data_IF_303882794805
#
_entry.id   IF_303882794805
#
_cell.length_a   1.000
_cell.length_b   1.000
_cell.length_c   1.000
_cell.angle_alpha   90.00
_cell.angle_beta   90.00
_cell.angle_gamma   90.00
#
_symmetry.space_group_name_H-M   'P 1'
#
loop_
_entity.id
_entity.type
_entity.pdbx_description
1 polymer ?
#
# COMPACT_ATOMS: atom_id res chain seq x y z
N UNK A 1 6.78 -8.35 25.22
CA UNK A 1 5.84 -7.88 24.60
C UNK A 1 4.89 -8.40 24.14
N UNK A 2 3.59 -7.91 24.55
CA UNK A 2 2.22 -8.43 24.93
C UNK A 2 1.81 -8.24 22.88
N UNK A 3 1.89 -9.29 22.56
CA UNK A 3 0.83 -9.68 20.79
C UNK A 3 -0.20 -9.10 20.87
N UNK A 4 -0.54 -7.96 20.45
CA UNK A 4 -1.85 -7.12 20.70
C UNK A 4 -2.54 -7.75 19.69
N UNK A 5 -3.90 -8.38 20.01
CA UNK A 5 -4.70 -9.34 19.54
C UNK A 5 -5.57 -8.62 18.07
N UNK A 6 -5.61 -9.20 17.44
CA UNK A 6 -6.14 -8.51 15.85
C UNK A 6 -8.07 -8.06 16.79
N UNK A 7 -8.25 -9.33 17.46
CA UNK A 7 -9.98 -9.04 17.50
C UNK A 7 -10.42 -8.15 18.66
N UNK A 8 -9.67 -7.21 19.22
CA UNK A 8 -10.04 -5.32 19.44
C UNK A 8 -9.99 -4.44 18.47
N UNK A 9 -9.45 -4.33 17.56
CA UNK A 9 -9.01 -3.45 16.40
C UNK A 9 -10.19 -2.98 16.09
N UNK A 10 -10.56 -1.47 16.54
CA UNK A 10 -11.18 -0.83 15.42
C UNK A 10 -10.91 -0.76 14.31
N UNK A 11 -12.10 -0.84 13.00
CA UNK A 11 -11.39 -1.18 12.20
C UNK A 11 -12.54 0.29 11.73
N UNK A 12 -11.44 0.92 10.99
CA UNK A 12 -12.01 2.33 10.53
C UNK A 12 -12.49 2.69 9.10
N UNK A 13 -13.30 3.23 8.95
CA UNK A 13 -13.64 3.38 7.30
C UNK A 13 -12.83 3.97 6.59
N UNK A 14 -12.88 3.66 4.79
CA UNK A 14 -12.33 4.18 3.93
C UNK A 14 -11.93 5.96 3.90
N UNK A 15 -13.69 6.42 4.67
CA UNK A 15 -13.54 8.03 4.70
C UNK A 15 -12.51 8.42 6.18
N UNK A 16 -12.64 7.58 7.11
CA UNK A 16 -11.80 7.89 8.75
C UNK A 16 -10.24 7.52 7.90
N UNK A 17 -9.98 6.68 7.38
CA UNK A 17 -8.07 5.93 6.65
C UNK A 17 -7.64 7.38 5.81
N UNK A 18 -8.51 7.55 4.88
CA UNK A 18 -8.40 8.70 3.78
C UNK A 18 -8.30 10.33 4.75
N UNK A 19 -9.11 10.59 6.25
CA UNK A 19 -8.74 12.05 7.37
C UNK A 19 -6.93 11.57 7.97
N UNK A 20 -6.80 10.41 8.34
CA UNK A 20 -5.42 10.14 8.73
C UNK A 20 -4.37 10.00 7.52
N UNK A 21 -4.22 9.83 6.16
CA UNK A 21 -3.56 10.47 5.24
C UNK A 21 -3.71 12.18 5.08
N UNK A 22 -4.47 12.81 5.11
CA UNK A 22 -4.52 14.40 4.96
C UNK A 22 -4.17 14.76 6.14
N UNK A 23 -4.14 14.39 7.52
CA UNK A 23 -3.30 15.07 8.35
C UNK A 23 -1.68 15.51 8.27
N UNK A 24 -1.71 17.18 8.34
CA UNK A 24 -0.40 17.51 7.97
C UNK A 24 0.83 17.40 8.88
N UNK A 25 1.74 17.34 8.04
CA UNK A 25 2.86 17.03 8.17
C UNK A 25 3.78 15.68 8.34
N UNK A 26 2.36 14.71 7.84
CA UNK A 26 2.83 12.98 6.92
C UNK A 26 3.29 13.32 5.40
N UNK A 27 4.56 12.89 5.35
CA UNK A 27 5.45 13.33 4.09
C UNK A 27 4.49 12.16 3.19
N UNK A 28 4.93 12.72 1.75
CA UNK A 28 4.04 12.60 0.56
C UNK A 28 4.60 10.46 0.55
N UNK A 29 5.63 10.44 0.64
CA UNK A 29 6.37 8.83 0.67
C UNK A 29 5.54 8.10 1.51
N UNK A 30 5.38 8.31 2.96
CA UNK A 30 4.24 8.11 3.81
C UNK A 30 2.68 7.78 3.29
N UNK A 31 2.79 8.73 2.85
CA UNK A 31 0.71 9.05 2.28
C UNK A 31 0.62 7.73 1.17
N UNK A 32 2.06 7.94 0.26
CA UNK A 32 2.00 6.74 -0.87
C UNK A 32 2.03 5.59 -0.50
N UNK A 33 3.24 5.12 0.53
CA UNK A 33 3.14 3.95 1.16
C UNK A 33 1.85 3.09 1.82
N UNK A 34 1.45 3.83 2.42
CA UNK A 34 0.34 3.64 3.53
C UNK A 34 -0.70 3.47 1.90
N UNK A 35 -1.42 4.45 1.51
CA UNK A 35 -2.15 4.46 -0.02
C UNK A 35 -1.68 2.70 -0.95
N UNK A 36 -0.62 2.68 -1.00
CA UNK A 36 0.07 1.41 -2.31
C UNK A 36 -0.61 0.23 -1.54
N UNK A 37 -0.13 0.05 -0.11
CA UNK A 37 -0.52 -0.94 0.96
C UNK A 37 -1.93 -1.32 0.69
N UNK A 38 -2.78 0.18 1.04
CA UNK A 38 -4.12 -0.29 1.20
C UNK A 38 -4.88 -0.23 -0.03
N UNK A 39 -4.52 -0.03 -0.66
CA UNK A 39 -5.44 -0.32 -2.24
C UNK A 39 -4.72 -2.07 -3.20
N UNK A 40 -4.01 -1.95 -2.72
CA UNK A 40 -3.41 -3.60 -3.18
C UNK A 40 -3.55 -4.61 -1.94
N UNK A 41 -3.84 -4.02 -1.48
CA UNK A 41 -3.61 -5.46 0.31
C UNK A 41 -2.67 -6.03 0.34
N UNK A 42 -1.53 -5.35 -0.26
CA UNK A 42 0.01 -6.79 0.02
C UNK A 42 0.32 -6.28 1.06
N UNK A 43 1.61 -7.07 1.21
CA UNK A 43 2.51 -6.90 2.87
C UNK A 43 3.47 -5.92 2.13
N UNK A 44 4.07 -5.63 2.96
CA UNK A 44 5.29 -4.56 2.81
C UNK A 44 6.36 -4.58 2.25
N UNK A 45 7.00 -5.99 2.32
CA UNK A 45 7.95 -7.08 1.51
C UNK A 45 7.53 -7.33 -0.09
N UNK A 46 6.45 -7.19 0.09
CA UNK A 46 5.72 -7.43 -1.84
C UNK A 46 5.86 -5.96 -2.40
N UNK A 47 5.71 -4.81 -1.33
CA UNK A 47 5.34 -3.44 -2.37
C UNK A 47 6.97 -3.08 -2.32
N UNK A 48 7.59 -2.71 -1.30
CA UNK A 48 8.80 -2.23 -0.86
C UNK A 48 9.37 -2.29 -2.56
N UNK A 49 10.02 -3.66 -2.86
CA UNK A 49 10.77 -3.97 -4.09
C UNK A 49 10.15 -3.42 -5.54
N UNK A 50 8.99 -3.17 -5.82
CA UNK A 50 7.86 -2.72 -6.98
C UNK A 50 8.95 -1.65 -7.47
N UNK A 51 8.94 -1.58 -8.77
CA UNK A 51 9.27 -0.56 -9.68
C UNK A 51 8.81 -0.12 -10.18
N UNK A 52 8.73 1.11 -11.49
CA UNK A 52 7.91 2.00 -12.07
C UNK A 52 7.24 1.15 -13.47
N UNK A 53 8.52 0.33 -13.68
CA UNK A 53 7.88 -1.00 -15.04
C UNK A 53 6.52 -2.24 -14.76
N UNK A 54 6.71 -2.42 -13.04
CA UNK A 54 5.54 -2.93 -12.49
C UNK A 54 4.09 -2.50 -12.37
N UNK A 55 4.02 -0.86 -12.81
CA UNK A 55 2.66 -0.56 -12.47
C UNK A 55 2.29 -0.08 -14.02
N UNK A 56 0.99 -0.49 -15.06
CA UNK A 56 0.95 -0.36 -16.39
C UNK A 56 -0.82 -0.12 -15.78
N UNK A 57 -1.35 0.60 -16.99
CA UNK A 57 -2.90 1.28 -17.07
C UNK A 57 -3.44 -0.09 -18.09
N UNK A 58 -4.56 -0.97 -17.43
CA UNK A 58 -5.05 -1.62 -18.09
C UNK A 58 -6.57 -0.96 -17.87
N UNK A 59 -7.29 -0.32 -18.80
CA UNK A 59 -8.49 0.25 -18.23
C UNK A 59 -9.62 -0.63 -18.25
N UNK A 60 -10.35 -0.46 -17.46
CA UNK A 60 -10.76 0.28 -16.33
C UNK A 60 -9.70 0.58 -14.85
N UNK A 61 -8.80 0.27 -15.39
CA UNK A 61 -7.61 -0.19 -13.86
C UNK A 61 -6.49 0.35 -14.16
N UNK A 62 -5.59 0.17 -12.99
CA UNK A 62 -4.41 0.12 -12.75
C UNK A 62 -4.05 -1.45 -12.29
N UNK A 63 -3.06 -1.99 -12.61
CA UNK A 63 -2.39 -2.78 -12.53
C UNK A 63 -0.67 -2.99 -11.91
N UNK A 64 -0.91 -3.44 -10.87
CA UNK A 64 0.26 -3.29 -9.44
C UNK A 64 0.52 -4.64 -9.79
N UNK A 65 1.53 -5.08 -10.51
CA UNK A 65 2.29 -6.65 -10.99
C UNK A 65 3.68 -6.63 -10.04
N UNK A 66 2.95 -7.83 -8.92
CA UNK A 66 4.21 -7.89 -7.50
C UNK A 66 4.30 -9.47 -7.64
N UNK A 67 5.76 -9.39 -7.36
CA UNK A 67 6.10 -10.77 -6.59
C UNK A 67 5.91 -11.12 -5.35
N UNK A 68 5.33 -12.32 -5.47
CA UNK A 68 5.06 -13.15 -4.06
C UNK A 68 5.56 -14.40 -3.90
N UNK A 69 5.90 -15.22 -2.76
CA UNK A 69 6.22 -15.87 -2.42
C UNK A 69 5.31 -17.06 -1.82
N UNK A 70 5.27 -17.79 -2.50
CA UNK A 70 3.76 -19.07 -2.29
C UNK A 70 4.55 -20.42 -2.42
N UNK A 71 4.19 -20.96 -1.28
CA UNK A 71 4.86 -22.73 -1.61
C UNK A 71 5.75 -22.72 -1.62
N UNK A 72 7.11 -21.45 -1.51
CA UNK A 72 8.49 -21.34 -1.85
C UNK A 72 8.58 -21.29 -3.42
N UNK A 73 7.42 -21.24 -3.81
CA UNK A 73 7.85 -20.51 -5.36
C UNK A 73 7.21 -19.33 -5.74
N UNK A 74 8.21 -18.51 -6.36
CA UNK A 74 8.24 -16.68 -6.91
C UNK A 74 6.74 -16.82 -7.82
N UNK A 75 6.01 -16.57 -7.57
CA UNK A 75 4.76 -16.17 -8.81
C UNK A 75 4.74 -14.94 -8.77
N UNK A 76 3.57 -14.39 -9.41
CA UNK A 76 3.30 -12.61 -10.10
C UNK A 76 1.90 -12.82 -9.53
N UNK A 77 1.63 -11.72 -8.81
CA UNK A 77 0.25 -11.45 -8.47
C UNK A 77 -0.13 -10.19 -8.89
N UNK A 78 -1.16 -9.90 -9.86
CA UNK A 78 -1.51 -8.63 -10.27
C UNK A 78 -2.55 -8.20 -9.31
N UNK A 79 -2.52 -6.81 -9.00
CA UNK A 79 -3.36 -6.04 -8.14
C UNK A 79 -4.22 -5.03 -9.19
N UNK A 80 -5.54 -5.38 -9.85
CA UNK A 80 -6.20 -4.59 -10.38
C UNK A 80 -7.05 -3.70 -9.31
N UNK A 81 -6.62 -2.41 -9.62
CA UNK A 81 -7.24 -1.30 -8.52
C UNK A 81 -8.13 -0.31 -9.89
N UNK A 82 -9.94 -0.38 -9.85
CA UNK A 82 -10.53 0.27 -10.30
C UNK A 82 -10.15 2.07 -10.66
N UNK A 83 -10.17 2.55 -11.33
CA UNK A 83 -10.33 4.16 -11.55
C UNK A 83 -11.44 4.49 -10.85
N UNK A 84 -11.91 4.88 -10.22
CA UNK A 84 -13.17 5.22 -9.84
C UNK A 84 -12.70 6.71 -8.22
N UNK A 85 -13.69 7.51 -8.15
CA UNK A 85 -13.58 8.86 -7.43
C UNK A 85 -13.44 7.98 -5.86
N UNK A 86 -13.86 6.86 -6.05
CA UNK A 86 -13.47 6.41 -4.34
C UNK A 86 -11.85 5.98 -4.40
N UNK A 87 -11.22 5.83 -5.60
CA UNK A 87 -9.59 5.31 -5.56
C UNK A 87 -8.98 6.49 -5.53
N UNK A 88 -9.57 7.56 -6.52
CA UNK A 88 -8.56 8.40 -7.26
C UNK A 88 -7.45 9.17 -6.26
N UNK A 89 -8.27 9.47 -5.07
CA UNK A 89 -7.14 9.93 -3.94
C UNK A 89 -6.39 9.80 -3.39
N UNK A 90 -6.35 7.83 -3.31
CA UNK A 90 -5.11 7.71 -3.27
C UNK A 90 -3.83 6.81 -4.01
N UNK A 91 -4.91 7.02 -5.22
CA UNK A 91 -3.93 6.41 -6.78
C UNK A 91 -3.55 8.17 -6.64
N UNK A 92 -3.52 9.15 -6.36
CA UNK A 92 -2.65 10.32 -6.20
C UNK A 92 -1.79 10.81 -5.88
N UNK A 93 -2.20 9.99 -4.33
CA UNK A 93 -0.79 10.29 -3.34
C UNK A 93 0.55 9.32 -4.10
N UNK A 94 -0.14 7.77 -4.67
CA UNK A 94 1.07 6.92 -5.31
C UNK A 94 1.83 7.41 -6.11
N UNK A 95 1.14 8.42 -7.49
CA UNK A 95 1.63 8.68 -8.72
C UNK A 95 2.00 9.98 -8.46
N UNK A 96 2.03 11.01 -7.47
CA UNK A 96 2.15 11.95 -7.33
C UNK A 96 4.17 11.80 -6.63
N UNK A 97 3.56 10.93 -5.93
CA UNK A 97 5.40 10.55 -4.89
C UNK A 97 6.25 9.55 -5.98
N UNK A 98 5.90 8.87 -7.10
CA UNK A 98 6.48 8.24 -7.68
C UNK A 98 6.64 9.13 -9.21
N UNK A 99 6.21 10.09 -9.60
CA UNK A 99 6.60 10.90 -9.99
C UNK A 99 7.35 12.12 -9.79
N UNK A 100 7.50 11.90 -8.40
CA UNK A 100 8.76 13.68 -7.63
C UNK A 100 9.66 12.72 -7.42
N UNK A 101 10.66 11.82 -7.92
CA UNK A 101 11.78 11.02 -8.23
C UNK A 101 12.15 10.38 -9.30
N UNK A 102 13.12 10.45 -9.86
CA UNK A 102 13.85 9.92 -10.81
C UNK A 102 13.99 7.98 -10.89
N UNK A 103 13.61 7.53 -10.00
CA UNK A 103 14.71 6.22 -9.76
C UNK A 103 13.86 5.30 -10.52
N UNK A 104 13.94 4.42 -10.30
CA UNK A 104 13.04 2.81 -11.25
C UNK A 104 12.11 2.35 -9.78
N UNK A 105 12.83 2.38 -8.91
CA UNK A 105 12.22 1.65 -7.27
C UNK A 105 11.27 2.67 -6.86
N UNK A 106 9.47 2.25 -6.71
CA UNK A 106 9.08 3.02 -6.23
C UNK A 106 9.29 4.12 -4.98
N UNK A 107 9.87 3.26 -4.16
CA UNK A 107 10.23 3.78 -2.89
C UNK A 107 12.39 3.81 -2.48
N UNK A 108 12.42 4.37 -3.19
CA UNK A 108 13.86 4.53 -3.57
C UNK A 108 15.24 4.77 -2.13
N UNK A 109 15.64 3.81 -1.85
CA UNK A 109 17.01 4.14 -0.34
C UNK A 109 18.21 5.36 -0.94
N UNK A 110 18.51 6.01 -0.43
CA UNK A 110 19.46 6.84 -0.54
C UNK A 110 21.16 6.15 -0.68
N UNK A 111 20.68 4.54 -0.03
CA UNK A 111 22.31 3.49 -0.42
C UNK A 111 21.69 3.01 -1.66
N UNK A 112 21.10 3.40 -2.51
CA UNK A 112 20.92 2.25 -3.61
C UNK A 112 19.65 1.48 -3.67
N UNK A 113 18.84 1.09 -4.73
CA UNK A 113 17.55 0.05 -4.29
C UNK A 113 16.69 0.21 -4.02
N UNK A 114 15.94 0.08 -3.19
CA UNK A 114 14.55 0.12 -2.72
C UNK A 114 14.76 0.50 -1.20
N UNK A 115 14.02 0.97 -0.40
CA UNK A 115 13.78 0.93 0.86
C UNK A 115 14.01 -0.18 2.24
N UNK A 116 14.47 -0.57 3.02
CA UNK A 116 14.38 -1.87 3.69
C UNK A 116 13.06 -1.81 4.32
N UNK A 117 12.92 -3.02 4.61
CA UNK A 117 11.52 -3.40 5.43
C UNK A 117 11.52 -2.70 6.60
N UNK A 118 12.43 -2.05 7.66
CA UNK A 118 12.41 -1.79 8.70
C UNK A 118 11.83 -0.39 8.82
N UNK A 119 12.85 0.31 7.65
CA UNK A 119 12.79 1.65 7.54
C UNK A 119 10.98 1.94 6.97
N UNK A 120 10.59 1.15 5.81
CA UNK A 120 8.62 1.23 5.28
C UNK A 120 8.15 0.82 6.65
N UNK A 121 8.44 0.18 7.64
CA UNK A 121 7.45 0.16 8.73
C UNK A 121 7.22 0.98 9.67
N UNK A 122 8.66 1.41 9.79
CA UNK A 122 8.83 2.79 10.99
C UNK A 122 8.39 4.27 10.28
N UNK A 123 8.37 4.41 9.29
CA UNK A 123 7.31 5.21 8.27
C UNK A 123 5.62 4.96 8.65
N UNK A 124 5.10 4.14 8.47
CA UNK A 124 3.52 3.86 8.29
C UNK A 124 3.51 4.06 10.48
N UNK A 125 4.35 3.48 11.04
CA UNK A 125 3.60 3.30 12.83
C UNK A 125 3.56 4.55 13.53
N UNK A 126 4.47 5.71 12.90
CA UNK A 126 4.77 6.88 13.29
C UNK A 126 3.42 7.65 13.24
N UNK A 127 2.32 7.08 12.33
CA UNK A 127 1.50 7.71 11.61
C UNK A 127 0.23 7.38 11.67
N UNK A 128 0.11 5.95 11.74
CA UNK A 128 -1.17 5.11 12.12
C UNK A 128 -1.04 3.77 12.57
N UNK A 129 -0.32 3.38 12.16
CA UNK A 129 -0.29 1.65 12.60
C UNK A 129 0.69 0.67 11.83
N UNK A 130 1.40 -0.29 12.15
CA UNK A 130 1.45 -1.62 11.46
C UNK A 130 1.39 -1.79 10.18
N UNK A 131 2.18 -2.15 9.10
CA UNK A 131 1.99 -2.59 7.72
C UNK A 131 0.46 -3.40 7.41
N UNK A 132 0.29 -4.37 8.67
CA UNK A 132 -0.43 -5.36 8.37
C UNK A 132 -1.98 -5.18 8.60
N UNK A 133 -2.06 -4.12 9.63
CA UNK A 133 -3.34 -3.42 9.66
C UNK A 133 -3.96 -2.57 8.60
N UNK A 134 -3.07 -1.88 7.84
CA UNK A 134 -3.77 -1.67 6.16
C UNK A 134 -4.07 -2.52 5.26
N UNK A 135 -2.98 -3.54 5.27
CA UNK A 135 -3.98 -4.92 4.50
C UNK A 135 -5.03 -5.71 5.08
N UNK A 136 -5.22 -5.67 6.40
CA UNK A 136 -6.12 -6.15 6.89
C UNK A 136 -7.65 -5.36 6.92
N UNK A 137 -7.64 -3.65 7.18
CA UNK A 137 -8.53 -2.91 6.74
C UNK A 137 -8.59 -3.12 5.30
N UNK A 138 -8.29 -2.82 4.02
CA UNK A 138 -8.69 -3.56 3.11
C UNK A 138 -8.85 -4.70 2.84
N UNK A 139 -8.95 -5.50 3.02
CA UNK A 139 -9.80 -6.78 3.00
C UNK A 139 -10.92 -6.68 4.00
N UNK A 140 -11.16 -6.49 4.63
CA UNK A 140 -12.13 -5.89 5.11
C UNK A 140 -13.31 -5.03 4.72
N UNK A 141 -12.97 -3.96 4.26
CA UNK A 141 -13.36 -3.16 3.46
C UNK A 141 -13.90 -4.07 1.82
N UNK A 142 -13.20 -4.46 1.65
CA UNK A 142 -13.60 -5.01 0.13
C UNK A 142 -14.59 -6.20 0.33
N UNK A 143 -14.22 -7.13 1.90
CA UNK A 143 -15.50 -8.30 1.89
C UNK A 143 -16.55 -7.24 2.54
N UNK A 144 -16.68 -6.13 3.06
CA UNK A 144 -18.08 -5.84 3.46
C UNK A 144 -19.08 -5.30 1.91
N UNK A 145 -17.90 -5.00 1.20
CA UNK A 145 -18.79 -4.64 -0.70
C UNK A 145 -19.02 -6.39 -1.21
N UNK A 146 -18.53 -7.42 -0.45
CA UNK A 146 -19.34 -8.60 -1.35
C UNK A 146 -18.22 -8.94 -2.16
N UNK A 147 -16.50 -8.32 -2.08
CA UNK A 147 -15.71 -8.75 -2.98
C UNK A 147 -14.46 -9.24 -2.44
N UNK A 148 -14.24 -9.76 -3.34
CA UNK A 148 -12.62 -10.89 -3.00
C UNK A 148 -11.50 -9.54 -2.94
N UNK A 149 -10.39 -9.98 -1.81
CA UNK A 149 -9.37 -9.43 -1.80
C UNK A 149 -8.62 -10.12 -2.67
N UNK A 150 -9.06 -11.34 -3.08
CA UNK A 150 -7.81 -12.00 -4.34
C UNK A 150 -8.52 -12.34 -5.63
#
# INVERSE_FOLDING_TARGET
MERRKPENQLIISQEQFLRVLKVEGIPLRTRALMSLIYLTGARISEVLPLKKENIYKEWPHWNFSMKVLKRKKLIMRSALIRISEENQVFLDYIFNYINSHNSEYLFPSSQGGHIKRIWGWTLINKVFAWPHFLRHLRCTHLAQKGLSAF
#
